data_IF_584033271288
#
_entry.id   IF_584033271288
#
_cell.length_a   1.000
_cell.length_b   1.000
_cell.length_c   1.000
_cell.angle_alpha   90.00
_cell.angle_beta   90.00
_cell.angle_gamma   90.00
#
_symmetry.space_group_name_H-M   'P 1'
#
loop_
_entity.id
_entity.type
_entity.pdbx_description
1 polymer ?
#
# COMPACT_ATOMS: atom_id res chain seq x y z
N UNK A 1 15.93 7.23 21.87
CA UNK A 1 16.43 5.91 21.22
C UNK A 1 14.93 5.64 20.56
N UNK A 2 15.19 6.23 19.32
CA UNK A 2 14.03 5.11 18.47
C UNK A 2 14.38 4.48 17.61
N UNK A 3 13.95 3.38 17.34
CA UNK A 3 14.33 2.26 16.60
C UNK A 3 13.56 2.13 15.23
N UNK A 4 13.76 3.48 14.59
CA UNK A 4 12.67 3.20 13.03
C UNK A 4 14.11 3.61 11.51
N UNK A 5 15.11 3.08 11.57
CA UNK A 5 15.64 2.84 10.82
C UNK A 5 15.92 1.08 10.11
N UNK A 6 14.75 0.88 8.99
CA UNK A 6 14.62 -0.35 8.66
C UNK A 6 15.97 -0.25 7.79
N UNK A 7 17.23 -0.94 8.74
CA UNK A 7 18.19 -1.08 8.07
C UNK A 7 18.36 -1.44 6.88
N UNK A 8 19.18 -0.68 6.38
CA UNK A 8 19.53 -1.49 4.42
C UNK A 8 19.96 -2.64 4.14
N UNK A 9 20.29 -3.43 5.46
CA UNK A 9 20.27 -5.15 4.56
C UNK A 9 18.57 -5.61 4.88
N UNK A 10 17.99 -5.07 5.69
CA UNK A 10 16.72 -5.87 5.52
C UNK A 10 15.58 -5.25 4.23
N UNK A 11 16.12 -4.24 4.11
CA UNK A 11 15.45 -3.72 2.63
C UNK A 11 16.02 -4.24 1.68
N UNK A 12 17.17 -4.51 1.41
CA UNK A 12 17.75 -5.80 0.50
C UNK A 12 17.43 -7.07 0.90
N UNK A 13 17.04 -7.29 1.55
CA UNK A 13 16.22 -9.13 1.90
C UNK A 13 14.91 -9.09 1.52
N UNK A 14 14.08 -7.95 1.30
CA UNK A 14 12.46 -7.79 1.04
C UNK A 14 12.98 -7.42 -0.28
N UNK A 15 13.85 -6.76 -0.56
CA UNK A 15 13.79 -6.33 -2.01
C UNK A 15 14.30 -8.31 -2.64
N UNK A 16 14.90 -8.77 -1.96
CA UNK A 16 15.61 -10.05 -2.72
C UNK A 16 14.10 -11.07 -2.47
N UNK A 17 13.20 -10.99 -1.84
CA UNK A 17 12.04 -11.78 -1.66
C UNK A 17 10.91 -11.36 -2.82
N UNK A 18 10.86 -10.36 -2.71
CA UNK A 18 10.06 -9.71 -4.12
C UNK A 18 10.83 -10.20 -5.26
N UNK A 19 11.72 -9.46 -5.31
CA UNK A 19 12.32 -10.30 -7.04
C UNK A 19 11.98 -11.87 -7.14
N UNK A 20 12.53 -12.97 -5.73
CA UNK A 20 12.15 -14.45 -5.95
C UNK A 20 10.64 -14.37 -6.55
N UNK A 21 9.43 -13.84 -5.50
CA UNK A 21 8.28 -13.90 -5.97
C UNK A 21 7.83 -13.50 -7.20
N UNK A 22 8.39 -12.31 -7.51
CA UNK A 22 8.40 -12.18 -9.14
C UNK A 22 8.51 -12.74 -10.55
N UNK A 23 10.08 -13.19 -10.08
CA UNK A 23 10.49 -14.38 -10.49
C UNK A 23 9.90 -16.09 -11.24
N UNK A 24 9.46 -15.73 -9.77
CA UNK A 24 8.91 -17.41 -9.68
C UNK A 24 7.13 -17.55 -9.96
N UNK A 25 7.06 -16.63 -9.85
CA UNK A 25 5.01 -16.44 -10.14
C UNK A 25 4.76 -16.75 -8.57
N UNK A 26 5.36 -16.96 -7.54
CA UNK A 26 4.76 -17.76 -6.40
C UNK A 26 4.62 -16.11 -5.13
N UNK A 27 3.33 -15.88 -4.80
CA UNK A 27 3.37 -14.42 -3.82
C UNK A 27 2.80 -15.19 -2.75
N UNK A 28 3.96 -14.23 -1.76
CA UNK A 28 3.53 -14.55 -0.18
C UNK A 28 2.21 -14.40 0.26
N UNK A 29 1.74 -12.92 -0.29
CA UNK A 29 0.05 -12.83 -0.08
C UNK A 29 -0.64 -12.80 -1.20
N UNK A 30 -1.90 -13.43 -0.47
CA UNK A 30 -3.14 -13.99 -1.53
C UNK A 30 -3.77 -13.39 -2.37
N UNK A 31 -3.84 -11.73 -2.28
CA UNK A 31 -3.96 -10.46 -2.71
C UNK A 31 -3.22 -10.07 -3.70
N UNK A 32 -1.79 -10.17 -3.41
CA UNK A 32 -1.20 -10.08 -4.48
C UNK A 32 -1.05 -10.77 -5.73
N UNK A 33 -1.32 -12.59 -5.61
CA UNK A 33 -1.29 -13.45 -6.16
C UNK A 33 -2.76 -13.24 -6.97
N UNK A 34 -4.04 -13.15 -6.45
CA UNK A 34 -5.28 -12.62 -7.20
C UNK A 34 -5.17 -11.33 -8.24
N UNK A 35 -4.58 -10.11 -7.44
CA UNK A 35 -4.39 -9.44 -8.76
C UNK A 35 -3.03 -9.60 -9.84
N UNK A 36 -2.57 -10.23 -9.70
CA UNK A 36 -1.30 -10.60 -10.82
C UNK A 36 -1.89 -11.76 -11.85
N UNK A 37 -2.91 -12.20 -11.06
CA UNK A 37 -4.01 -13.05 -12.23
C UNK A 37 -5.19 -12.47 -12.97
N UNK A 38 -5.51 -11.19 -12.55
CA UNK A 38 -6.63 -10.24 -12.63
C UNK A 38 -6.45 -9.97 -14.15
N UNK A 39 -4.82 -9.69 -13.66
CA UNK A 39 -4.01 -8.68 -14.88
C UNK A 39 -3.17 -8.93 -15.71
N UNK A 40 -3.71 -10.53 -16.11
CA UNK A 40 -2.49 -10.88 -16.95
C UNK A 40 -1.43 -10.90 -16.65
N UNK A 41 -0.70 -10.78 -15.65
CA UNK A 41 1.07 -10.73 -15.41
C UNK A 41 1.49 -12.00 -14.98
N UNK A 42 1.04 -13.21 -14.95
CA UNK A 42 0.97 -14.16 -14.34
C UNK A 42 2.42 -15.03 -15.38
N UNK A 43 2.25 -14.59 -16.35
CA UNK A 43 3.22 -15.00 -17.63
C UNK A 43 4.78 -14.60 -17.77
N UNK A 44 5.47 -15.39 -18.16
CA UNK A 44 7.21 -16.09 -17.44
C UNK A 44 7.91 -14.92 -18.27
N UNK A 45 7.51 -13.56 -19.46
CA UNK A 45 8.05 -12.23 -19.57
C UNK A 45 7.81 -11.30 -18.58
N UNK A 46 6.97 -11.36 -17.26
CA UNK A 46 6.11 -10.24 -16.88
C UNK A 46 6.66 -9.74 -15.79
N UNK A 47 8.19 -10.59 -15.23
CA UNK A 47 8.90 -10.38 -14.20
C UNK A 47 9.23 -9.05 -13.74
N UNK A 48 9.71 -8.42 -14.50
CA UNK A 48 9.66 -6.82 -13.87
C UNK A 48 8.25 -5.70 -13.65
N UNK A 49 7.66 -6.14 -14.47
CA UNK A 49 6.23 -5.00 -14.17
C UNK A 49 5.90 -5.96 -12.80
N UNK A 50 5.95 -7.31 -12.49
CA UNK A 50 5.64 -7.77 -11.03
C UNK A 50 6.66 -7.31 -9.91
N UNK A 51 7.85 -7.29 -10.16
CA UNK A 51 8.72 -7.09 -9.07
C UNK A 51 8.23 -5.08 -8.94
N UNK A 52 7.85 -4.65 -9.59
CA UNK A 52 7.43 -3.14 -9.95
C UNK A 52 6.33 -3.18 -8.45
N UNK A 53 5.36 -3.70 -9.54
CA UNK A 53 3.53 -3.88 -8.76
C UNK A 53 3.90 -4.34 -6.83
N UNK A 54 4.82 -5.33 -6.99
CA UNK A 54 5.09 -5.52 -5.73
C UNK A 54 6.17 -4.61 -4.57
N UNK A 55 6.92 -4.11 -5.57
CA UNK A 55 7.52 -2.70 -4.56
C UNK A 55 6.38 -2.02 -4.00
N UNK A 56 5.61 -1.75 -5.12
CA UNK A 56 4.55 -0.38 -4.89
C UNK A 56 3.67 -0.90 -3.58
N UNK A 57 3.09 -2.33 -3.88
CA UNK A 57 1.87 -2.71 -2.95
C UNK A 57 2.29 -3.00 -1.60
N UNK A 58 3.53 -3.29 -1.61
CA UNK A 58 4.76 -3.52 0.17
C UNK A 58 4.18 -1.87 0.68
N UNK A 59 4.85 -0.86 0.01
CA UNK A 59 4.68 0.38 0.95
C UNK A 59 3.68 0.77 0.63
N UNK A 60 2.28 0.27 -0.01
CA UNK A 60 0.92 0.50 0.25
C UNK A 60 0.16 -0.21 1.23
N UNK A 61 0.90 -1.60 1.63
CA UNK A 61 0.57 -2.42 2.54
C UNK A 61 0.97 -1.72 3.72
N UNK A 62 2.28 -1.08 3.95
CA UNK A 62 2.62 -0.85 5.27
C UNK A 62 2.20 0.87 5.56
N UNK A 63 1.46 1.58 4.84
CA UNK A 63 1.17 2.88 5.00
C UNK A 63 -0.74 2.46 5.48
N UNK A 64 -0.93 1.86 4.81
CA UNK A 64 -2.33 1.00 5.56
C UNK A 64 -2.31 0.39 6.67
N UNK A 65 -1.60 -0.46 7.12
CA UNK A 65 -0.99 -1.07 8.29
C UNK A 65 -1.01 -0.15 9.43
N UNK A 66 -0.39 1.08 8.91
CA UNK A 66 0.25 1.94 9.69
C UNK A 66 -1.00 2.79 10.36
N UNK A 67 -1.42 3.52 9.18
CA UNK A 67 -2.87 4.14 9.69
C UNK A 67 -4.30 3.48 10.18
N UNK A 68 -4.22 2.12 9.79
CA UNK A 68 -5.17 1.39 10.78
C UNK A 68 -4.68 1.43 12.55
N UNK A 69 -3.23 1.01 12.73
CA UNK A 69 -3.05 1.05 13.94
C UNK A 69 -3.12 2.50 14.73
N UNK A 70 -3.01 3.54 13.75
CA UNK A 70 -3.54 4.80 14.29
C UNK A 70 -5.53 5.00 14.27
N UNK A 71 -5.70 4.04 14.19
CA UNK A 71 -7.32 3.83 14.39
C UNK A 71 -7.84 4.35 13.49
N UNK A 72 -7.38 4.84 12.20
CA UNK A 72 -8.36 5.42 11.45
C UNK A 72 -9.00 4.34 10.18
N UNK A 73 -10.48 4.21 9.80
CA UNK A 73 -11.09 3.84 8.31
C UNK A 73 -10.17 4.45 7.60
N UNK A 74 -10.36 3.24 6.44
CA UNK A 74 -9.99 3.54 5.30
C UNK A 74 -10.99 3.11 3.79
N UNK A 75 -11.50 4.46 3.35
CA UNK A 75 -12.06 4.53 2.45
C UNK A 75 -10.97 4.80 1.26
N UNK A 76 -11.67 3.76 0.22
CA UNK A 76 -11.04 3.81 -1.33
C UNK A 76 -11.78 4.39 -2.56
N UNK A 77 -11.11 5.46 -3.16
CA UNK A 77 -11.32 5.85 -4.24
C UNK A 77 -10.93 5.76 -5.22
N UNK A 78 -10.78 5.26 -6.84
CA UNK A 78 -10.16 4.54 -7.62
C UNK A 78 -9.97 5.54 -8.36
N UNK A 79 -9.87 6.83 -8.39
CA UNK A 79 -10.02 7.99 -9.32
C UNK A 79 -11.12 8.13 -10.12
N UNK A 80 -12.01 7.35 -10.13
CA UNK A 80 -13.55 7.25 -10.78
C UNK A 80 -14.82 7.31 -10.14
N UNK A 81 -14.35 6.48 -8.71
CA UNK A 81 -15.52 5.89 -7.98
C UNK A 81 -15.24 5.56 -6.87
N UNK A 82 -16.22 5.23 -5.57
CA UNK A 82 -16.09 4.59 -4.90
C UNK A 82 -15.96 3.08 -4.23
N UNK A 83 -15.06 2.66 -4.10
CA UNK A 83 -15.10 1.21 -4.17
C UNK A 83 -15.14 0.56 -2.82
N UNK A 84 -14.54 1.10 -1.81
CA UNK A 84 -14.59 1.31 -0.54
C UNK A 84 -14.99 1.91 0.60
N UNK A 85 -16.38 2.02 1.49
CA UNK A 85 -16.77 2.43 2.03
C UNK A 85 -16.45 3.14 2.87
N UNK A 86 -15.20 1.90 3.72
CA UNK A 86 -14.74 2.37 5.28
C UNK A 86 -14.55 1.27 5.79
N UNK A 87 -13.15 0.70 5.97
CA UNK A 87 -12.52 -0.56 6.55
C UNK A 87 -11.70 -0.59 7.37
N UNK A 88 -11.44 -1.14 8.62
CA UNK A 88 -10.34 -1.58 9.07
C UNK A 88 -9.50 -2.71 8.81
N UNK A 89 -10.07 -3.21 7.47
CA UNK A 89 -9.58 -4.88 7.24
C UNK A 89 -8.43 -4.66 6.16
N UNK A 90 -7.32 -4.58 6.34
CA UNK A 90 -6.30 -4.18 5.13
C UNK A 90 -6.15 -5.14 4.40
N UNK A 91 -6.88 -6.39 3.88
CA UNK A 91 -7.30 -7.37 2.30
C UNK A 91 -8.02 -6.23 2.01
N UNK A 92 -9.03 -6.00 2.59
CA UNK A 92 -10.20 -5.38 2.16
C UNK A 92 -9.50 -4.16 1.07
N UNK A 93 -8.60 -3.00 2.00
CA UNK A 93 -8.30 -2.43 1.00
C UNK A 93 -7.18 -2.76 0.44
N UNK A 94 -6.39 -3.41 0.15
CA UNK A 94 -5.33 -3.90 -0.90
C UNK A 94 -5.31 -4.79 -1.78
N UNK A 95 -7.06 -5.20 -1.85
CA UNK A 95 -7.75 -5.73 -2.96
C UNK A 95 -8.44 -4.55 -4.01
N UNK A 96 -8.83 -3.47 -3.40
CA UNK A 96 -9.54 -2.44 -3.87
C UNK A 96 -9.02 -1.41 -4.49
N UNK A 97 -7.31 -1.26 -5.04
CA UNK A 97 -6.59 -0.39 -5.18
C UNK A 97 -5.93 -0.99 -6.22
N UNK A 98 -5.54 0.27 -6.72
CA UNK A 98 -4.60 -0.29 -8.22
C UNK A 98 -5.30 -0.53 -9.61
N UNK A 99 -6.83 -0.42 -9.37
CA UNK A 99 -7.77 -0.62 -10.70
C UNK A 99 -7.57 0.51 -11.41
N UNK A 100 -6.96 1.54 -11.38
CA UNK A 100 -6.81 2.71 -12.24
C UNK A 100 -5.32 3.28 -11.75
N UNK A 101 -4.86 3.97 -12.85
CA UNK A 101 -3.53 4.55 -12.27
C UNK A 101 -3.12 5.40 -11.06
N UNK A 102 -4.45 5.78 -10.25
CA UNK A 102 -4.19 6.64 -9.53
C UNK A 102 -5.18 6.03 -8.15
N UNK A 103 -5.02 6.13 -6.62
CA UNK A 103 -6.26 6.02 -5.98
C UNK A 103 -5.99 7.41 -4.78
N UNK A 104 -7.30 7.84 -4.25
CA UNK A 104 -7.13 8.41 -3.06
C UNK A 104 -7.99 7.33 -2.04
N UNK A 105 -6.75 7.60 -0.78
CA UNK A 105 -7.08 6.68 0.74
C UNK A 105 -7.59 7.63 1.24
N UNK A 106 -9.49 7.74 1.57
CA UNK A 106 -9.59 8.60 2.42
C UNK A 106 -9.91 8.37 3.79
N UNK A 107 -9.06 8.65 4.82
CA UNK A 107 -9.04 8.33 6.32
C UNK A 107 -10.31 9.06 7.14
N UNK A 108 -10.58 8.00 7.74
CA UNK A 108 -11.98 8.52 8.47
C UNK A 108 -11.78 8.16 10.03
N UNK A 109 -12.26 9.04 10.85
CA UNK A 109 -12.80 8.97 12.35
C UNK A 109 -13.68 8.61 12.45
N UNK A 110 -13.87 7.55 13.23
CA UNK A 110 -14.97 6.48 13.41
C UNK A 110 -15.51 6.46 14.55
N UNK A 111 -16.55 7.56 15.32
CA UNK A 111 -17.24 7.57 16.46
C UNK A 111 -18.48 7.03 16.89
N UNK A 112 -18.76 6.45 17.85
CA UNK A 112 -20.30 6.40 18.24
C UNK A 112 -20.26 4.77 18.32
N UNK A 113 -21.42 4.29 18.01
CA UNK A 113 -21.69 2.63 18.47
C UNK A 113 -21.08 1.83 17.09
N UNK A 114 -21.02 0.86 17.47
CA UNK A 114 -20.67 -0.13 15.82
C UNK A 114 -22.10 -0.31 15.04
N UNK A 115 -23.34 -0.36 15.63
CA UNK A 115 -24.06 -0.25 14.91
C UNK A 115 -24.89 0.55 14.44
N UNK A 116 -24.32 2.19 14.65
CA UNK A 116 -24.48 3.12 13.83
C UNK A 116 -23.57 4.49 14.25
N UNK A 117 -22.33 3.71 13.42
CA UNK A 117 -21.22 4.76 13.46
C UNK A 117 -21.14 5.95 12.65
N UNK A 118 -20.56 6.95 13.40
CA UNK A 118 -20.60 8.41 12.79
C UNK A 118 -19.49 8.51 11.90
N UNK A 119 -18.93 8.49 10.38
CA UNK A 119 -17.78 8.64 9.96
C UNK A 119 -17.23 10.37 9.62
N UNK A 120 -16.35 10.29 10.11
CA UNK A 120 -15.55 12.13 9.39
C UNK A 120 -14.55 12.02 9.41
N UNK A 121 -14.12 12.42 7.77
CA UNK A 121 -13.07 12.34 6.62
C UNK A 121 -11.82 13.67 7.84
N UNK A 122 -10.68 12.88 8.70
CA UNK A 122 -9.93 13.24 8.78
C UNK A 122 -8.49 13.72 8.37
N UNK A 123 -8.86 13.04 6.54
CA UNK A 123 -7.41 13.46 6.00
C UNK A 123 -7.48 12.40 4.86
N UNK A 124 -6.56 12.73 3.67
CA UNK A 124 -6.13 11.59 2.43
C UNK A 124 -4.59 11.35 2.50
N UNK A 125 -4.58 10.12 1.62
CA UNK A 125 -3.20 9.92 0.69
C UNK A 125 -3.61 9.36 -0.66
N UNK A 126 -2.66 10.36 -1.48
CA UNK A 126 -2.70 10.11 -2.87
C UNK A 126 -1.43 8.95 -3.46
N UNK A 127 -2.12 7.95 -3.95
CA UNK A 127 -1.11 6.70 -4.45
C UNK A 127 -1.16 6.86 -5.74
N UNK A 128 -0.08 7.12 -6.45
CA UNK A 128 0.39 6.91 -7.92
C UNK A 128 0.85 6.17 -8.47
N UNK A 129 0.53 5.25 -9.19
CA UNK A 129 1.11 3.70 -9.54
C UNK A 129 1.73 4.17 -11.25
N UNK A 130 3.13 3.15 -11.31
CA UNK A 130 3.78 3.06 -12.30
C UNK A 130 5.20 3.29 -12.70
N UNK A 131 5.22 4.21 -11.98
CA UNK A 131 6.99 5.18 -11.39
C UNK A 131 7.96 3.73 -11.72
N UNK A 132 8.87 4.43 -10.34
CA UNK A 132 9.99 3.43 -10.05
C UNK A 132 9.63 2.07 -9.00
N UNK A 133 8.36 2.46 -8.54
CA UNK A 133 7.64 1.24 -7.37
C UNK A 133 7.86 1.71 -6.10
N UNK A 134 8.74 2.26 -5.46
CA UNK A 134 9.00 2.92 -3.97
C UNK A 134 8.47 4.20 -3.82
N UNK A 135 8.43 4.95 -4.68
CA UNK A 135 7.81 6.22 -4.72
C UNK A 135 6.13 6.12 -4.52
N UNK A 136 5.27 5.45 -4.54
CA UNK A 136 3.62 5.51 -4.74
C UNK A 136 3.19 6.14 -4.15
N UNK A 137 3.59 6.78 -2.45
CA UNK A 137 3.00 7.52 -1.72
C UNK A 137 3.32 8.90 -2.17
N UNK A 138 2.53 9.52 -3.05
CA UNK A 138 2.54 10.59 -4.11
C UNK A 138 2.42 12.31 -3.20
N UNK A 139 1.23 12.03 -2.40
CA UNK A 139 1.05 13.13 -1.40
C UNK A 139 -0.12 12.76 -0.51
N UNK A 140 0.27 13.45 0.34
CA UNK A 140 -1.31 13.67 1.55
C UNK A 140 -1.51 14.59 2.68
N UNK A 141 -2.28 14.67 3.37
CA UNK A 141 -2.52 15.29 4.38
C UNK A 141 -1.83 15.80 5.51
N UNK A 142 -1.40 16.76 5.41
CA UNK A 142 -0.01 16.92 6.67
C UNK A 142 0.37 16.39 8.17
N UNK A 143 -1.61 16.37 8.51
CA UNK A 143 -1.71 15.80 9.51
C UNK A 143 -1.04 14.19 9.62
N UNK A 144 -0.86 13.54 9.03
CA UNK A 144 -0.94 11.85 8.66
C UNK A 144 0.89 11.53 8.59
N UNK A 145 1.33 13.09 8.40
CA UNK A 145 2.89 12.45 8.57
C UNK A 145 4.14 11.41 9.09
N UNK A 146 3.35 11.80 10.94
CA UNK A 146 3.50 10.69 11.95
C UNK A 146 2.74 9.46 11.52
N UNK A 147 1.49 9.26 10.61
CA UNK A 147 1.18 7.94 10.96
C UNK A 147 2.08 7.05 9.51
N UNK A 148 2.42 8.02 8.91
CA UNK A 148 2.97 7.31 7.57
C UNK A 148 4.79 7.35 7.32
N UNK A 149 5.51 7.43 8.63
CA UNK A 149 6.85 7.64 9.08
C UNK A 149 7.35 6.29 8.56
N UNK A 150 6.38 5.07 8.99
CA UNK A 150 6.95 3.54 8.79
C UNK A 150 6.72 3.20 6.88
N UNK A 151 6.25 3.82 6.54
CA UNK A 151 5.72 3.74 5.50
C UNK A 151 6.97 4.12 3.91
N UNK A 152 6.90 5.23 4.26
CA UNK A 152 8.17 6.32 3.93
C UNK A 152 9.80 5.57 4.19
N UNK A 153 9.76 5.67 5.40
CA UNK A 153 10.92 4.88 6.11
C UNK A 153 11.46 3.44 4.79
N UNK A 154 10.30 2.76 4.70
CA UNK A 154 10.27 1.56 3.99
C UNK A 154 10.63 1.76 2.44
N UNK A 155 9.90 3.17 1.64
CA UNK A 155 10.36 3.46 0.49
C UNK A 155 11.54 4.10 -0.20
N UNK A 156 11.98 4.94 1.33
CA UNK A 156 13.26 5.13 1.27
C UNK A 156 13.98 4.08 0.90
N UNK A 157 14.26 3.06 1.63
CA UNK A 157 14.84 2.09 2.73
C UNK A 157 15.31 1.35 1.08
N UNK A 158 14.26 1.08 0.72
CA UNK A 158 13.94 0.07 -1.01
C UNK A 158 14.72 1.02 -2.01
N UNK A 159 14.40 2.53 -2.03
CA UNK A 159 14.86 3.46 -2.94
C UNK A 159 16.32 3.30 -2.70
N UNK A 160 17.05 3.23 -1.62
CA UNK A 160 18.83 3.19 -1.77
C UNK A 160 19.17 1.40 -2.52
N UNK A 161 18.66 0.58 -2.35
CA UNK A 161 18.92 -0.98 -2.49
C UNK A 161 18.59 -1.40 -3.77
N UNK A 162 17.37 0.03 -4.63
CA UNK A 162 16.84 -0.77 -5.89
C UNK A 162 18.14 -0.14 -6.99
#
# INVERSE_FOLDING_TARGET
MSNHEVSSTAAAEMLASIRSQATTNHFQHADDAAFMAEHDLTAAGKYQIRERILIERAVIRKAVSDLIAEGYAIQVHNGEELSVTGTRDAGTVMAAIMQTDEDRLYLLNVEGPAHAPKMTRAGWVHLVYGNDGWDVVSDYTTNLGNALTGAGDLADALGEVL
#
